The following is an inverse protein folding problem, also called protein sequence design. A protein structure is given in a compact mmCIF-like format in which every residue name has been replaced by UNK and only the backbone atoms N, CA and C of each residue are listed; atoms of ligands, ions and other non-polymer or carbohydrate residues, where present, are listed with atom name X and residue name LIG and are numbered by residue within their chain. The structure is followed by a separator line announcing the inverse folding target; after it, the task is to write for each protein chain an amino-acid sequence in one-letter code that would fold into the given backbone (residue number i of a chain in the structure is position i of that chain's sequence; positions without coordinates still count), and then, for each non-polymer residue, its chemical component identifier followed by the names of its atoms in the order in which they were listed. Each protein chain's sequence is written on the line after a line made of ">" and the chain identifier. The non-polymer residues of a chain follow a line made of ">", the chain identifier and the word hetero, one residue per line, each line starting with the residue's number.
data_IF_708829949025
#
_entry.id   IF_708829949025
#
_cell.length_a   1.000
_cell.length_b   1.000
_cell.length_c   1.000
_cell.angle_alpha   90.00
_cell.angle_beta   90.00
_cell.angle_gamma   90.00
#
_symmetry.space_group_name_H-M   'P 1'
#
loop_
_entity.id
_entity.type
_entity.pdbx_description
1 polymer ?
#
# COMPACT_ATOMS: atom_id res chain seq x y z
N UNK A 1 55.39 15.09 -46.83
CA UNK A 1 54.96 14.14 -47.33
C UNK A 1 53.95 13.78 -46.81
N UNK A 2 52.29 13.59 -47.49
CA UNK A 2 51.60 13.71 -46.69
C UNK A 2 50.83 12.11 -46.63
N UNK A 3 50.79 11.46 -46.21
CA UNK A 3 49.82 10.49 -46.78
C UNK A 3 48.50 9.98 -45.97
N UNK A 4 47.35 10.50 -47.12
CA UNK A 4 45.65 10.62 -46.32
C UNK A 4 45.65 9.07 -46.05
N UNK A 5 44.59 8.53 -45.09
CA UNK A 5 44.00 7.12 -45.20
C UNK A 5 42.41 7.61 -45.88
N UNK A 6 42.39 6.77 -45.98
CA UNK A 6 41.10 6.42 -47.23
C UNK A 6 40.24 5.35 -45.73
N UNK A 7 39.23 5.80 -45.05
CA UNK A 7 38.18 5.17 -44.87
C UNK A 7 37.11 4.58 -45.23
N UNK A 8 36.94 3.29 -46.03
CA UNK A 8 35.59 2.88 -46.64
C UNK A 8 34.80 2.43 -45.55
N UNK A 9 33.39 2.72 -45.93
CA UNK A 9 32.59 3.05 -45.09
C UNK A 9 31.64 1.62 -45.94
N UNK A 10 31.61 0.71 -45.15
CA UNK A 10 30.39 -0.69 -45.95
C UNK A 10 29.53 -0.61 -45.26
N UNK A 11 28.21 -0.08 -45.95
CA UNK A 11 26.99 -0.16 -45.42
C UNK A 11 26.43 -1.48 -45.65
N UNK A 12 26.01 -2.17 -44.87
CA UNK A 12 25.45 -3.80 -45.23
C UNK A 12 23.68 -3.53 -44.91
N UNK A 13 23.10 -3.70 -45.46
CA UNK A 13 21.68 -3.93 -45.46
C UNK A 13 21.24 -5.70 -45.18
N UNK A 14 20.80 -5.52 -44.34
CA UNK A 14 20.51 -7.11 -44.17
C UNK A 14 18.88 -6.99 -44.38
N UNK A 15 18.18 -7.69 -44.99
CA UNK A 15 17.15 -7.73 -45.42
C UNK A 15 16.64 -9.18 -44.77
N UNK A 16 16.06 -9.11 -43.78
CA UNK A 16 15.28 -10.40 -43.20
C UNK A 16 14.22 -10.52 -43.62
N UNK A 17 13.84 -11.45 -44.62
CA UNK A 17 12.37 -11.66 -44.77
C UNK A 17 12.25 -13.10 -44.12
N UNK A 18 10.67 -12.04 -43.54
CA UNK A 18 9.52 -12.78 -42.70
C UNK A 18 8.84 -13.95 -43.69
N UNK A 19 8.92 -15.19 -43.52
CA UNK A 19 8.02 -15.86 -44.35
C UNK A 19 6.61 -16.06 -43.08
N UNK A 20 5.68 -15.80 -43.96
CA UNK A 20 4.19 -15.74 -43.57
C UNK A 20 3.80 -17.24 -43.87
N UNK A 21 3.47 -18.15 -43.03
CA UNK A 21 2.51 -19.32 -43.41
C UNK A 21 1.11 -18.97 -42.73
N UNK A 22 0.05 -19.31 -43.86
CA UNK A 22 -1.09 -19.30 -43.61
C UNK A 22 -1.66 -20.72 -43.56
N UNK A 23 -1.95 -21.22 -42.29
CA UNK A 23 -3.01 -22.37 -42.21
C UNK A 23 -3.95 -21.74 -41.74
N UNK A 24 -5.21 -22.15 -43.47
CA UNK A 24 -6.57 -21.83 -42.89
C UNK A 24 -6.91 -23.04 -42.07
N UNK A 25 -8.50 -22.84 -41.38
CA UNK A 25 -9.26 -23.45 -41.05
C UNK A 25 -9.70 -24.60 -39.51
N UNK A 26 -10.37 -23.32 -39.04
CA UNK A 26 -11.84 -24.16 -38.17
C UNK A 26 -11.98 -22.89 -37.43
N UNK A 27 -13.27 -22.92 -37.84
CA UNK A 27 -14.41 -21.78 -37.29
C UNK A 27 -15.46 -23.01 -36.03
N UNK A 28 -14.95 -22.65 -34.76
CA UNK A 28 -15.85 -22.96 -34.13
C UNK A 28 -16.57 -21.88 -33.41
N UNK A 29 -18.22 -22.23 -33.61
CA UNK A 29 -19.11 -21.28 -32.93
C UNK A 29 -19.30 -21.20 -31.55
N UNK A 30 -18.84 -19.58 -31.53
CA UNK A 30 -19.12 -19.96 -29.91
C UNK A 30 -20.75 -19.42 -29.12
N UNK A 31 -21.54 -20.40 -28.86
CA UNK A 31 -22.63 -20.11 -28.10
C UNK A 31 -22.54 -19.36 -27.19
N UNK A 32 -23.75 -18.40 -27.17
CA UNK A 32 -23.55 -16.87 -26.18
C UNK A 32 -24.63 -17.63 -25.19
N UNK A 33 -24.36 -18.32 -23.69
CA UNK A 33 -25.64 -18.87 -23.00
C UNK A 33 -25.86 -17.46 -22.52
N UNK A 34 -26.95 -16.70 -22.43
CA UNK A 34 -27.98 -15.85 -21.96
C UNK A 34 -28.14 -16.38 -20.79
N UNK A 35 -27.84 -16.11 -19.04
CA UNK A 35 -28.35 -16.17 -18.48
C UNK A 35 -29.52 -15.01 -18.02
N UNK A 36 -30.85 -15.86 -17.77
CA UNK A 36 -32.11 -14.87 -17.46
C UNK A 36 -32.25 -14.97 -15.69
N UNK A 37 -32.15 -13.75 -15.47
CA UNK A 37 -32.51 -13.12 -14.13
C UNK A 37 -33.92 -13.68 -13.85
N UNK A 38 -34.08 -14.32 -12.88
CA UNK A 38 -35.35 -14.60 -12.00
C UNK A 38 -35.64 -13.28 -11.25
N UNK A 39 -36.96 -12.82 -11.32
CA UNK A 39 -37.52 -12.16 -10.17
C UNK A 39 -37.89 -12.99 -8.93
N UNK A 40 -37.31 -12.89 -8.32
CA UNK A 40 -38.14 -13.20 -6.31
C UNK A 40 -38.42 -12.26 -6.33
N UNK A 41 -40.31 -12.40 -6.10
CA UNK A 41 -41.03 -11.08 -5.31
C UNK A 41 -41.16 -12.12 -4.61
N UNK A 42 -40.76 -11.41 -3.39
CA UNK A 42 -41.04 -11.47 -1.69
C UNK A 42 -42.92 -10.76 -1.46
N UNK A 43 -43.52 -11.46 -1.07
CA UNK A 43 -44.92 -11.13 -0.60
C UNK A 43 -44.88 -10.71 0.86
N UNK A 44 -45.51 -9.67 1.22
CA UNK A 44 -45.37 -8.96 2.07
C UNK A 44 -46.97 -9.75 2.91
N UNK A 45 -47.09 -10.32 3.60
CA UNK A 45 -47.76 -11.04 4.99
C UNK A 45 -48.46 -9.97 5.91
N UNK A 46 -49.47 -9.26 5.63
CA UNK A 46 -49.61 -8.62 6.94
C UNK A 46 -50.50 -9.16 8.28
N UNK A 47 -49.71 -8.28 9.55
CA UNK A 47 -50.43 -8.90 10.57
C UNK A 47 -51.15 -7.84 11.29
N UNK A 48 -52.29 -7.73 11.75
CA UNK A 48 -52.88 -6.49 12.41
C UNK A 48 -52.75 -6.95 13.81
N UNK A 49 -53.03 -5.73 14.44
CA UNK A 49 -52.44 -5.59 16.06
C UNK A 49 -53.41 -6.26 16.76
N UNK A 50 -53.37 -7.21 17.93
CA UNK A 50 -53.55 -7.55 18.93
C UNK A 50 -53.32 -6.58 20.14
N UNK A 51 -54.89 -5.68 20.57
CA UNK A 51 -55.19 -4.98 21.82
C UNK A 51 -55.10 -5.90 23.33
N UNK A 52 -54.16 -5.70 24.36
CA UNK A 52 -54.44 -6.22 25.53
C UNK A 52 -54.33 -4.77 26.79
N UNK A 53 -55.15 -4.66 27.44
CA UNK A 53 -54.94 -3.60 28.15
C UNK A 53 -54.54 -4.41 29.82
N UNK A 54 -54.08 -3.65 30.54
CA UNK A 54 -54.54 -3.94 32.40
C UNK A 54 -53.00 -5.21 32.23
N UNK A 55 -52.06 -4.39 33.47
CA UNK A 55 -52.57 -4.23 34.76
C UNK A 55 -51.64 -3.61 35.74
N UNK A 56 -51.87 -2.51 36.84
CA UNK A 56 -50.43 -2.09 37.78
C UNK A 56 -50.36 -2.46 38.53
N UNK A 57 -49.24 -2.87 38.93
CA UNK A 57 -48.54 -3.05 40.31
C UNK A 57 -47.59 -2.90 40.49
N UNK A 58 -48.09 -1.78 41.33
CA UNK A 58 -46.62 -0.58 42.17
C UNK A 58 -46.20 -1.49 43.19
N UNK A 59 -44.72 -1.87 42.95
CA UNK A 59 -43.70 -2.22 43.88
C UNK A 59 -41.99 -1.83 43.88
N UNK A 60 -42.44 -0.79 45.25
CA UNK A 60 -41.32 -0.12 45.60
C UNK A 60 -40.07 -1.10 45.65
N UNK A 61 -38.69 -0.81 45.64
CA UNK A 61 -37.68 -1.41 46.20
C UNK A 61 -36.51 -1.52 45.35
N UNK A 62 -35.67 -0.48 46.00
CA UNK A 62 -33.93 -0.76 46.44
C UNK A 62 -33.57 -0.47 44.63
N UNK A 63 -32.62 1.22 44.90
CA UNK A 63 -31.60 1.63 44.43
C UNK A 63 -30.09 1.00 45.11
N UNK A 64 -29.74 -0.20 44.19
CA UNK A 64 -28.57 -0.60 44.62
C UNK A 64 -27.40 0.45 43.30
N UNK A 65 -27.00 0.84 43.68
CA UNK A 65 -25.73 2.01 42.96
C UNK A 65 -25.01 0.55 41.91
N UNK A 66 -24.85 0.37 41.06
CA UNK A 66 -24.30 -0.12 40.66
C UNK A 66 -22.83 0.80 39.92
N UNK A 67 -22.03 1.13 41.31
CA UNK A 67 -20.72 1.80 39.81
C UNK A 67 -20.22 0.86 39.30
N UNK A 68 -20.19 1.27 38.05
CA UNK A 68 -19.46 0.57 36.82
C UNK A 68 -18.21 1.09 37.05
N UNK A 69 -17.02 0.59 37.70
CA UNK A 69 -16.20 0.77 37.67
C UNK A 69 -15.51 0.54 36.50
N UNK A 70 -15.20 1.25 35.50
CA UNK A 70 -14.73 1.16 33.88
C UNK A 70 -13.11 1.40 34.01
N UNK A 71 -12.68 0.35 34.30
CA UNK A 71 -10.89 -0.05 34.65
C UNK A 71 -10.56 1.18 33.56
N UNK A 72 -10.05 1.78 34.65
CA UNK A 72 -9.16 3.13 33.87
C UNK A 72 -7.98 1.94 33.39
N UNK A 73 -8.28 2.23 31.56
CA UNK A 73 -7.24 2.34 30.69
C UNK A 73 -5.85 3.14 30.82
N UNK A 74 -5.02 2.87 31.18
CA UNK A 74 -3.80 3.37 31.83
C UNK A 74 -3.14 3.62 30.60
N UNK A 75 -2.87 4.73 29.86
CA UNK A 75 -2.71 5.01 28.65
C UNK A 75 -1.27 4.67 28.35
N UNK A 76 -0.91 3.86 27.70
CA UNK A 76 0.44 3.07 27.67
C UNK A 76 0.84 4.94 27.05
N UNK A 77 2.04 4.98 27.70
CA UNK A 77 2.86 6.14 27.26
C UNK A 77 4.39 6.08 26.62
N UNK A 78 4.32 5.57 25.05
CA UNK A 78 5.03 5.19 24.61
C UNK A 78 5.70 6.72 24.16
N UNK A 79 7.43 6.25 23.92
CA UNK A 79 8.70 6.79 23.56
C UNK A 79 8.27 7.25 22.21
N UNK A 80 9.45 8.35 21.74
CA UNK A 80 9.03 8.37 20.27
C UNK A 80 9.74 7.26 19.51
N UNK A 81 10.66 6.04 19.62
CA UNK A 81 11.12 5.20 19.26
C UNK A 81 10.79 4.18 20.03
N UNK A 82 9.70 4.01 20.08
CA UNK A 82 9.27 2.38 20.79
C UNK A 82 8.42 2.20 19.35
N UNK A 83 8.60 0.67 18.85
CA UNK A 83 7.69 0.01 18.07
C UNK A 83 6.34 0.05 17.93
N UNK A 84 5.30 0.50 17.12
CA UNK A 84 3.72 0.68 17.87
C UNK A 84 3.13 0.41 16.39
N UNK A 85 1.75 -0.28 16.37
CA UNK A 85 1.48 -0.75 15.26
C UNK A 85 0.34 0.14 14.74
N UNK A 86 0.92 0.59 14.00
CA UNK A 86 0.06 1.88 12.99
C UNK A 86 -1.59 2.00 13.13
N UNK A 87 -2.01 0.99 12.94
CA UNK A 87 -3.97 1.02 13.31
C UNK A 87 -4.18 1.58 14.64
N UNK A 88 -3.78 1.07 15.82
CA UNK A 88 -3.70 1.06 16.87
C UNK A 88 -3.55 2.76 17.02
N UNK A 89 -3.46 3.77 16.44
CA UNK A 89 -2.77 5.42 16.18
C UNK A 89 -3.61 5.92 15.19
N UNK A 90 -4.11 5.44 14.23
CA UNK A 90 -4.59 5.57 12.63
C UNK A 90 -5.44 4.34 12.34
N UNK A 91 -7.05 4.08 13.63
CA UNK A 91 -7.26 3.55 13.15
C UNK A 91 -7.96 2.98 11.30
N UNK A 92 -8.10 4.44 10.69
CA UNK A 92 -8.85 4.76 9.29
C UNK A 92 -7.77 4.65 8.24
N UNK A 93 -6.44 3.98 8.81
CA UNK A 93 -5.53 3.73 7.57
C UNK A 93 -5.73 2.05 6.83
N UNK A 94 -5.40 2.43 5.64
CA UNK A 94 -4.90 0.70 5.29
C UNK A 94 -3.83 0.47 5.03
N UNK A 95 -3.56 -0.76 5.57
CA UNK A 95 -2.34 -1.60 5.02
C UNK A 95 -2.88 -2.75 4.40
N UNK A 96 -2.03 -3.04 3.68
CA UNK A 96 -1.86 -4.20 2.48
C UNK A 96 -0.61 -3.94 2.58
N UNK A 97 0.56 -4.84 3.61
CA UNK A 97 1.66 -5.49 3.24
C UNK A 97 2.09 -6.23 2.04
N UNK A 98 2.29 -5.55 1.05
CA UNK A 98 2.69 -6.44 -0.27
C UNK A 98 3.69 -7.90 0.26
N UNK A 99 4.59 -7.35 1.11
CA UNK A 99 5.72 -8.68 1.60
C UNK A 99 4.93 -9.48 2.31
N UNK A 100 4.06 -9.66 2.87
CA UNK A 100 3.10 -10.27 3.58
C UNK A 100 2.33 -11.27 2.53
N UNK A 101 1.88 -10.92 1.26
CA UNK A 101 1.60 -11.96 0.21
C UNK A 101 2.41 -12.52 -1.03
N UNK A 102 1.87 -12.86 -1.85
CA UNK A 102 2.77 -13.16 -3.11
C UNK A 102 2.17 -11.98 -4.37
N UNK A 103 1.56 -10.86 -4.14
CA UNK A 103 1.35 -10.30 -5.16
C UNK A 103 2.80 -8.94 -5.05
N UNK A 104 3.98 -9.68 -4.87
CA UNK A 104 5.22 -8.80 -4.97
C UNK A 104 5.92 -9.28 -5.77
N UNK A 105 6.90 -8.09 -6.16
CA UNK A 105 8.09 -8.84 -7.37
C UNK A 105 8.68 -10.21 -7.35
N UNK A 106 8.71 -10.92 -5.97
CA UNK A 106 9.41 -11.79 -5.93
C UNK A 106 8.66 -13.17 -5.68
N UNK A 107 7.32 -12.87 -6.06
CA UNK A 107 6.35 -13.75 -5.59
C UNK A 107 6.19 -15.34 -4.71
N UNK A 108 6.60 -14.06 -4.17
CA UNK A 108 6.70 -15.41 -2.36
C UNK A 108 6.33 -14.63 -1.52
N UNK A 109 5.72 -14.76 -0.33
CA UNK A 109 5.57 -14.27 1.28
C UNK A 109 6.75 -14.20 1.50
N UNK A 110 7.50 -12.99 1.94
CA UNK A 110 8.36 -12.48 2.55
C UNK A 110 8.52 -12.44 4.17
N UNK A 111 7.29 -11.56 4.55
CA UNK A 111 6.77 -11.09 6.20
C UNK A 111 5.86 -12.85 6.35
N UNK A 112 6.23 -12.44 7.98
CA UNK A 112 5.63 -13.62 8.52
C UNK A 112 4.42 -12.85 9.70
N UNK A 113 3.94 -11.45 9.71
CA UNK A 113 3.37 -10.87 10.13
C UNK A 113 2.58 -10.00 8.46
N UNK A 114 1.27 -8.95 8.90
CA UNK A 114 0.52 -8.28 7.99
C UNK A 114 -0.01 -7.30 8.56
N UNK A 115 0.37 -6.42 9.62
CA UNK A 115 0.40 -5.19 10.21
C UNK A 115 1.20 -4.53 10.10
N UNK A 116 1.10 -3.16 9.78
CA UNK A 116 2.08 -2.31 9.46
C UNK A 116 2.78 -1.73 10.77
N UNK A 117 3.88 -1.86 11.29
CA UNK A 117 4.52 -1.41 12.51
C UNK A 117 5.76 -0.01 12.08
N UNK A 118 5.73 0.52 12.90
CA UNK A 118 6.65 1.76 13.07
C UNK A 118 6.99 2.54 14.16
N UNK A 119 7.74 3.34 14.33
CA UNK A 119 8.46 4.34 15.65
C UNK A 119 7.06 5.48 15.81
N UNK A 120 6.91 4.83 17.19
CA UNK A 120 6.00 6.32 17.44
C UNK A 120 6.02 7.61 17.03
N UNK A 121 6.99 7.98 17.21
CA UNK A 121 7.09 9.49 16.68
C UNK A 121 7.13 9.78 14.87
N UNK A 122 7.03 8.62 14.22
CA UNK A 122 7.02 8.36 12.42
C UNK A 122 5.33 7.96 12.72
N UNK A 123 4.99 7.41 13.42
CA UNK A 123 3.26 6.99 13.74
C UNK A 123 2.65 8.66 13.87
N UNK A 124 3.30 9.17 14.60
CA UNK A 124 2.25 10.86 14.72
C UNK A 124 2.88 11.90 13.55
N UNK A 125 3.84 11.47 12.61
CA UNK A 125 3.50 12.26 11.62
C UNK A 125 2.52 11.67 10.57
N UNK A 126 2.51 10.76 10.04
CA UNK A 126 1.59 9.32 9.20
C UNK A 126 0.25 9.87 9.58
N UNK A 127 0.04 10.27 10.99
CA UNK A 127 -1.38 10.67 11.47
C UNK A 127 -1.62 11.82 11.10
N UNK A 128 -0.46 12.98 11.29
CA UNK A 128 -1.07 14.09 10.17
C UNK A 128 -1.15 14.01 8.87
N UNK A 129 -0.56 13.33 8.52
CA UNK A 129 -0.57 13.04 6.67
C UNK A 129 -1.82 12.82 6.57
N UNK A 130 -2.34 11.60 6.95
CA UNK A 130 -3.67 10.62 6.93
C UNK A 130 -4.76 12.02 7.18
N UNK A 131 -5.30 13.31 8.23
CA UNK A 131 -5.74 14.00 8.66
C UNK A 131 -5.66 15.30 7.33
N UNK A 132 -4.52 15.25 6.79
CA UNK A 132 -4.78 16.23 5.93
C UNK A 132 -5.06 16.01 4.54
N UNK A 133 -5.46 14.34 3.89
CA UNK A 133 -5.58 13.64 2.99
C UNK A 133 -7.18 13.63 3.04
N UNK A 134 -7.60 13.20 4.06
CA UNK A 134 -9.11 13.30 4.26
C UNK A 134 -9.65 14.39 4.02
N UNK A 135 -9.34 15.31 4.24
CA UNK A 135 -9.56 16.41 3.62
C UNK A 135 -9.59 17.08 2.32
N UNK A 136 -9.37 16.26 1.32
CA UNK A 136 -9.19 16.08 -0.17
C UNK A 136 -10.05 14.56 -0.09
N UNK A 137 -10.60 13.99 0.53
CA UNK A 137 -11.36 12.82 0.35
C UNK A 137 -10.37 11.68 -0.58
N UNK A 138 -9.09 11.39 0.42
CA UNK A 138 -8.22 10.75 0.18
C UNK A 138 -7.48 10.17 1.32
N UNK A 139 -7.39 8.93 1.47
CA UNK A 139 -6.41 8.70 2.95
C UNK A 139 -5.52 7.31 2.38
N UNK A 140 -4.31 7.03 3.27
CA UNK A 140 -3.39 6.69 2.80
C UNK A 140 -3.79 5.00 2.88
N UNK A 141 -3.26 4.36 1.98
CA UNK A 141 -2.84 2.83 1.80
C UNK A 141 -1.64 2.50 1.92
N UNK A 142 -0.82 1.61 2.88
CA UNK A 142 0.60 1.69 3.48
C UNK A 142 0.65 -0.39 2.50
N UNK A 143 2.15 -0.13 1.42
CA UNK A 143 1.65 -1.17 0.93
C UNK A 143 3.86 -1.72 1.93
N UNK A 144 4.71 -1.12 2.67
CA UNK A 144 5.53 -1.39 2.99
C UNK A 144 5.77 -0.93 4.48
N UNK A 145 6.30 -1.20 5.31
CA UNK A 145 6.68 -0.13 6.76
C UNK A 145 7.93 -1.02 6.97
N UNK A 146 8.06 -1.16 8.37
CA UNK A 146 9.06 -1.53 9.40
C UNK A 146 9.32 -2.81 8.26
N UNK A 147 10.45 -3.30 7.80
CA UNK A 147 10.88 -3.86 7.33
C UNK A 147 11.86 -4.73 7.84
N UNK A 148 12.14 -5.70 8.70
CA UNK A 148 13.23 -6.79 9.69
C UNK A 148 13.92 -7.13 8.59
N UNK A 149 15.58 -7.39 9.12
CA UNK A 149 16.64 -7.74 8.34
C UNK A 149 16.53 -8.57 7.65
N UNK A 150 16.31 -9.58 8.83
CA UNK A 150 16.01 -11.01 8.22
C UNK A 150 15.13 -11.22 6.55
N UNK A 151 14.23 -10.20 6.73
CA UNK A 151 13.17 -10.08 4.88
C UNK A 151 14.21 -9.50 4.48
N UNK A 152 14.81 -8.38 4.48
CA UNK A 152 15.87 -7.84 3.90
C UNK A 152 17.18 -9.01 3.00
N UNK A 153 17.65 -9.84 3.82
CA UNK A 153 17.84 -10.90 3.09
C UNK A 153 17.13 -12.04 2.39
N UNK A 154 16.17 -12.17 2.50
CA UNK A 154 15.21 -12.64 1.98
C UNK A 154 14.97 -12.30 0.38
N UNK A 155 14.32 -10.91 0.24
CA UNK A 155 14.50 -10.28 -0.69
C UNK A 155 15.90 -10.31 -0.98
N UNK A 156 16.91 -9.99 -1.03
CA UNK A 156 18.49 -10.21 -1.40
C UNK A 156 18.48 -11.24 -2.41
N UNK A 157 18.57 -12.77 -1.79
CA UNK A 157 18.37 -13.88 -1.77
C UNK A 157 17.70 -14.02 -3.32
N UNK A 158 16.47 -13.30 -3.62
CA UNK A 158 15.68 -13.62 -4.37
C UNK A 158 16.10 -12.77 -5.84
N UNK A 159 16.62 -11.37 -5.38
CA UNK A 159 16.37 -10.70 -6.46
C UNK A 159 18.09 -9.74 -5.96
N UNK A 160 18.93 -10.26 -6.22
CA UNK A 160 20.57 -9.52 -6.17
C UNK A 160 20.85 -7.95 -6.98
N UNK A 161 19.94 -7.48 -6.84
CA UNK A 161 20.40 -6.35 -7.46
C UNK A 161 20.20 -5.02 -6.93
N UNK A 162 21.33 -4.45 -6.93
CA UNK A 162 21.85 -3.48 -5.81
C UNK A 162 20.93 -2.08 -5.91
N UNK A 163 20.16 -1.92 -7.23
CA UNK A 163 19.74 -0.67 -7.42
C UNK A 163 18.11 -0.98 -7.28
N UNK A 164 17.72 -2.12 -7.19
CA UNK A 164 16.15 -1.91 -6.65
C UNK A 164 15.67 -2.70 -5.50
N UNK A 165 16.96 -3.36 -4.85
CA UNK A 165 16.97 -3.84 -3.41
C UNK A 165 18.01 -3.77 -2.70
N UNK A 166 17.96 -3.08 -1.96
CA UNK A 166 19.26 -2.24 -0.75
C UNK A 166 20.45 -3.88 -0.73
N UNK A 167 21.53 -3.86 -0.66
CA UNK A 167 22.27 -5.00 -0.06
C UNK A 167 22.46 -4.86 1.23
N UNK A 168 22.14 -5.84 1.69
CA UNK A 168 21.83 -6.18 2.98
C UNK A 168 23.28 -6.26 3.89
N UNK A 169 23.96 -6.77 3.06
CA UNK A 169 25.84 -7.13 3.34
C UNK A 169 27.00 -5.79 2.90
N UNK A 170 26.11 -4.84 2.54
CA UNK A 170 26.84 -3.47 2.44
C UNK A 170 26.24 -2.20 2.72
N UNK A 171 24.77 -2.83 4.18
CA UNK A 171 24.55 -1.51 4.79
C UNK A 171 22.78 -2.20 4.77
N UNK A 172 21.94 -1.42 5.74
CA UNK A 172 20.60 -1.73 6.40
C UNK A 172 19.89 -0.65 5.31
N UNK A 173 18.23 -1.37 4.65
CA UNK A 173 17.48 -0.54 4.23
C UNK A 173 16.71 0.23 5.33
N UNK A 174 16.51 1.38 4.67
CA UNK A 174 15.76 2.59 5.72
C UNK A 174 14.60 2.30 6.66
N UNK A 175 13.53 1.25 5.83
CA UNK A 175 12.89 0.37 6.57
C UNK A 175 12.66 -0.55 7.66
N UNK A 176 14.07 -1.36 7.92
CA UNK A 176 14.71 -1.67 8.84
C UNK A 176 15.06 -0.60 10.26
N UNK A 177 14.66 0.43 9.99
CA UNK A 177 14.71 1.47 11.35
C UNK A 177 13.68 2.10 11.75
N UNK A 178 12.39 1.24 11.16
CA UNK A 178 10.98 1.79 11.44
C UNK A 178 10.35 2.76 10.58
N UNK A 179 11.00 3.87 10.38
CA UNK A 179 10.64 4.92 9.77
C UNK A 179 10.49 5.62 8.13
N UNK A 180 10.80 4.33 7.64
CA UNK A 180 9.74 4.69 6.29
C UNK A 180 9.08 3.70 6.03
N UNK A 181 8.10 4.65 5.53
CA UNK A 181 6.91 3.54 4.54
C UNK A 181 6.57 3.93 2.64
N UNK A 182 6.42 2.76 2.53
CA UNK A 182 5.80 2.85 0.92
C UNK A 182 4.46 2.75 0.98
N UNK A 183 3.64 4.08 0.51
CA UNK A 183 2.31 4.21 0.41
C UNK A 183 1.64 4.66 -0.90
N UNK A 184 0.31 4.52 -1.47
CA UNK A 184 -0.30 4.66 -2.06
C UNK A 184 -1.78 5.83 -1.28
N UNK A 185 -2.67 6.13 -2.40
CA UNK A 185 -3.59 6.87 -1.95
C UNK A 185 -4.95 6.10 -2.42
N UNK A 186 -5.82 6.00 -1.66
CA UNK A 186 -7.40 5.29 -1.46
C UNK A 186 -8.39 6.82 -1.11
N UNK A 187 -9.23 6.40 -2.45
CA UNK A 187 -10.51 7.18 -2.29
C UNK A 187 -11.21 6.87 -0.51
N UNK A 188 -12.60 7.55 -0.56
CA UNK A 188 -13.31 7.69 0.82
C UNK A 188 -13.92 5.52 0.68
N UNK A 189 -13.87 5.36 -0.20
CA UNK A 189 -14.51 4.32 -0.52
C UNK A 189 -13.77 2.81 -0.51
N UNK A 190 -12.42 3.16 -0.46
CA UNK A 190 -10.90 2.29 -0.16
C UNK A 190 -10.65 1.92 -1.70
N UNK A 191 -10.94 2.48 -2.64
CA UNK A 191 -10.56 1.98 -4.10
C UNK A 191 -9.13 2.86 -4.29
N UNK A 192 -8.12 2.56 -4.77
CA UNK A 192 -7.11 2.55 -4.81
C UNK A 192 -6.95 3.48 -5.98
N UNK A 193 -6.86 4.78 -5.84
CA UNK A 193 -6.64 6.11 -6.67
C UNK A 193 -5.45 6.23 -7.95
N UNK A 194 -5.82 6.73 -9.41
CA UNK A 194 -4.92 6.31 -10.16
C UNK A 194 -3.41 7.29 -9.96
N UNK A 195 -2.42 6.34 -10.16
CA UNK A 195 -0.88 6.49 -9.58
C UNK A 195 0.05 6.21 -10.65
N UNK A 196 1.16 6.54 -10.80
CA UNK A 196 2.47 6.44 -11.82
C UNK A 196 2.45 4.95 -12.23
N UNK A 197 2.43 4.04 -11.31
CA UNK A 197 2.83 2.99 -11.07
C UNK A 197 2.06 2.06 -10.12
N UNK A 198 2.31 0.85 -10.11
CA UNK A 198 1.98 0.42 -9.36
C UNK A 198 2.96 0.16 -8.23
N UNK A 199 2.40 -0.61 -7.13
CA UNK A 199 4.27 -1.04 -6.16
C UNK A 199 5.53 -1.82 -6.70
N UNK A 200 6.67 -1.77 -6.25
CA UNK A 200 7.73 -1.41 -6.65
C UNK A 200 7.70 -1.81 -8.41
N UNK A 201 7.38 -1.11 -8.96
CA UNK A 201 7.83 -1.02 -10.36
C UNK A 201 9.34 -0.04 -10.53
N UNK A 202 9.76 -1.66 -11.32
CA UNK A 202 11.38 -1.24 -11.35
C UNK A 202 10.97 -0.34 -12.96
N UNK A 203 10.30 0.20 -13.31
CA UNK A 203 10.74 1.29 -14.09
C UNK A 203 10.48 2.80 -14.04
N UNK A 204 11.24 3.89 -15.40
CA UNK A 204 11.11 4.81 -15.34
C UNK A 204 10.28 5.84 -14.87
N UNK A 205 8.76 5.33 -14.96
CA UNK A 205 8.02 5.85 -14.21
C UNK A 205 7.79 5.95 -12.83
N UNK A 206 8.60 4.95 -12.25
CA UNK A 206 8.26 5.25 -10.88
C UNK A 206 9.34 5.98 -9.94
N UNK A 207 9.97 7.65 -11.23
CA UNK A 207 10.68 8.18 -10.60
C UNK A 207 9.78 9.41 -10.04
N UNK A 208 10.34 10.33 -9.56
CA UNK A 208 9.68 11.59 -9.35
C UNK A 208 9.35 13.02 -10.12
N UNK A 209 10.19 12.48 -11.25
CA UNK A 209 10.53 13.65 -12.38
C UNK A 209 8.88 13.78 -13.03
N UNK A 210 8.30 12.90 -13.01
CA UNK A 210 7.01 12.33 -13.98
C UNK A 210 6.82 12.72 -15.55
N UNK A 211 8.44 13.15 -15.86
CA UNK A 211 8.41 13.78 -17.28
C UNK A 211 8.12 12.19 -18.33
N UNK A 212 7.75 11.58 -17.88
CA UNK A 212 7.68 10.04 -19.24
C UNK A 212 6.03 9.78 -18.35
N UNK A 213 5.28 10.00 -17.51
CA UNK A 213 4.57 9.56 -17.05
C UNK A 213 3.18 10.58 -17.92
N UNK A 214 2.36 9.46 -18.36
CA UNK A 214 1.21 10.36 -19.87
C UNK A 214 0.26 10.86 -18.79
N UNK A 215 -0.10 10.18 -17.92
CA UNK A 215 -1.61 10.25 -17.14
C UNK A 215 -1.31 11.47 -15.98
N UNK A 216 -2.16 12.91 -16.31
CA UNK A 216 -1.83 14.28 -15.76
C UNK A 216 -2.72 13.72 -14.15
N UNK A 217 -3.74 12.83 -14.11
CA UNK A 217 -4.46 12.47 -12.96
C UNK A 217 -3.78 11.44 -11.43
N UNK A 218 -3.13 10.34 -12.41
CA UNK A 218 -1.81 10.13 -11.78
C UNK A 218 -0.23 11.18 -11.31
N UNK A 219 -0.17 11.88 -12.24
CA UNK A 219 1.05 13.04 -11.77
C UNK A 219 0.02 13.67 -10.55
N UNK A 220 -0.97 14.47 -10.66
CA UNK A 220 -1.49 15.26 -9.81
C UNK A 220 -1.44 14.81 -8.22
N UNK A 221 -1.82 12.94 -8.63
CA UNK A 221 -1.91 12.53 -7.78
C UNK A 221 -0.85 12.35 -6.70
N UNK A 222 0.57 11.60 -7.32
CA UNK A 222 1.83 11.61 -6.84
C UNK A 222 1.77 12.71 -6.47
N UNK A 223 1.89 13.74 -7.06
CA UNK A 223 2.36 15.14 -6.65
C UNK A 223 2.05 15.41 -5.35
N UNK A 224 0.67 15.33 -5.12
CA UNK A 224 -0.58 15.68 -3.88
C UNK A 224 0.07 14.85 -2.54
N UNK A 225 -0.43 13.55 -2.90
CA UNK A 225 0.70 12.62 -1.72
C UNK A 225 2.35 13.15 -1.09
N UNK A 226 3.15 13.57 -1.99
CA UNK A 226 4.41 14.01 -1.94
C UNK A 226 4.57 15.12 -1.20
N UNK A 227 3.70 16.43 -1.40
CA UNK A 227 3.67 17.52 -0.79
C UNK A 227 2.81 17.40 0.54
N UNK A 228 1.95 16.50 0.68
CA UNK A 228 1.33 16.26 2.16
C UNK A 228 2.13 15.45 2.93
N UNK A 229 2.68 14.65 2.50
CA UNK A 229 3.97 13.64 3.43
C UNK A 229 5.34 14.57 3.81
N UNK A 230 5.70 15.27 2.60
CA UNK A 230 7.01 16.17 2.54
C UNK A 230 6.50 17.38 4.05
N UNK A 231 4.92 17.82 4.06
CA UNK A 231 4.87 18.95 4.63
C UNK A 231 4.43 18.48 5.86
N UNK A 232 4.57 17.13 6.19
CA UNK A 232 4.69 16.21 7.99
C UNK A 232 5.59 15.91 7.94
N UNK A 233 6.89 16.21 7.51
CA UNK A 233 8.31 15.46 8.30
C UNK A 233 8.62 14.54 7.53
N UNK A 234 8.38 14.19 6.38
CA UNK A 234 8.80 13.07 5.57
C UNK A 234 9.76 13.54 4.56
N UNK A 235 10.65 12.63 4.06
CA UNK A 235 11.91 13.09 3.18
C UNK A 235 11.52 12.07 2.26
N UNK A 236 11.15 12.45 0.72
CA UNK A 236 10.81 11.47 -0.56
C UNK A 236 12.27 10.98 -0.85
N UNK A 237 11.92 9.36 -1.32
CA UNK A 237 12.78 9.42 -2.50
C UNK A 237 12.92 9.53 -4.10
N UNK A 238 13.49 10.17 -4.78
CA UNK A 238 13.81 10.88 -5.71
C UNK A 238 13.30 9.39 -6.97
N UNK A 239 13.87 7.89 -6.65
CA UNK A 239 14.02 7.09 -7.78
C UNK A 239 12.87 6.36 -7.76
N UNK A 240 11.18 6.86 -6.50
CA UNK A 240 10.04 5.38 -6.50
C UNK A 240 9.22 6.57 -5.39
N UNK A 241 8.21 7.11 -5.91
CA UNK A 241 7.21 8.01 -5.93
C UNK A 241 6.35 7.70 -4.69
N UNK A 242 6.24 6.00 -4.51
CA UNK A 242 5.69 5.86 -3.37
C UNK A 242 6.47 5.69 -1.89
N UNK A 243 7.81 5.72 -1.99
CA UNK A 243 8.83 5.97 -0.75
C UNK A 243 9.13 7.14 -0.29
N UNK A 244 8.94 7.27 1.28
CA UNK A 244 9.15 8.13 2.32
C UNK A 244 9.47 7.55 3.91
N UNK A 245 10.63 8.07 3.82
CA UNK A 245 11.42 8.42 4.97
C UNK A 245 11.07 9.30 6.27
N UNK A 246 10.83 9.34 7.29
CA UNK A 246 10.81 10.32 8.07
C UNK A 246 12.08 10.71 8.40
N UNK A 247 12.05 12.05 8.61
CA UNK A 247 13.42 12.57 8.63
C UNK A 247 14.07 12.69 10.22
N UNK A 248 13.59 12.14 10.78
CA UNK A 248 14.05 11.71 12.46
C UNK A 248 15.27 10.46 12.03
N UNK A 249 16.20 10.33 12.26
CA UNK A 249 17.05 8.79 12.11
C UNK A 249 16.60 8.13 13.61
N UNK A 250 16.62 6.88 13.34
CA UNK A 250 16.65 5.97 14.69
C UNK A 250 17.63 4.68 13.96
N UNK A 251 17.83 4.31 15.21
CA UNK A 251 18.67 3.05 14.93
C UNK A 251 18.08 1.80 14.47
N UNK A 252 18.71 0.91 13.44
CA UNK A 252 18.51 -0.06 13.08
C UNK A 252 18.02 -1.23 13.86
N UNK A 253 16.77 -1.51 13.61
CA UNK A 253 16.04 -2.29 14.47
C UNK A 253 16.37 -3.74 13.87
N UNK A 254 17.50 -4.40 14.41
CA UNK A 254 18.25 -5.13 13.97
C UNK A 254 17.40 -7.34 13.96
N UNK A 255 16.89 -6.67 15.44
CA UNK A 255 16.55 -8.23 16.25
C UNK A 255 14.99 -8.13 16.54
N UNK A 256 14.69 -7.26 16.00
CA UNK A 256 13.35 -6.38 16.15
C UNK A 256 12.14 -7.32 14.83
N UNK A 257 11.19 -8.08 15.88
CA UNK A 257 10.49 -8.57 14.81
C UNK A 257 8.72 -8.73 14.99
N UNK A 258 7.61 -7.71 14.70
CA UNK A 258 6.43 -7.71 14.93
C UNK A 258 5.90 -9.04 14.87
N UNK A 259 5.12 -9.40 15.87
CA UNK A 259 4.06 -10.35 16.57
C UNK A 259 2.98 -9.98 15.61
#
# INVERSE_FOLDING_TARGET
>A
MLTAGFYLVVSGMIIGLTLWLCLSGRQGAVQSATVSASHVTVTRSDVSPGFFAGEETTAKGSSSNLTSSTPDEKAVKHQDDDFVRVRDYIPDIEVELMYATDRNFTGQVIYEFSDAWLRYGTVKKLAKAQEKLKEQGMRIKIWDAFRPVSAQFKLWKVYPHARYVSNPNKGFSSHSRGNTVDVTLVDDEGNEVTMPTGFDSFSRLADRNYSDVKDKTAVANARLLEKTMSGCGFKPYSGEWWHFSDRTVYEVAKDYVPE
#
